data_IF_078582865102
#
_entry.id   IF_078582865102
#
_cell.length_a   1.000
_cell.length_b   1.000
_cell.length_c   1.000
_cell.angle_alpha   90.00
_cell.angle_beta   90.00
_cell.angle_gamma   90.00
#
_symmetry.space_group_name_H-M   'P 1'
#
loop_
_entity.id
_entity.type
_entity.pdbx_description
1 polymer ?
#
# COMPACT_ATOMS: atom_id res chain seq x y z
N UNK A 1 22.57 -2.92 4.74
CA UNK A 1 21.37 -2.64 3.32
C UNK A 1 20.57 -3.58 3.16
N UNK A 2 19.95 -4.23 3.61
CA UNK A 2 19.11 -5.58 3.15
C UNK A 2 18.12 -5.10 1.68
N UNK A 3 18.74 -5.58 0.55
CA UNK A 3 17.84 -4.98 -0.96
C UNK A 3 16.38 -5.66 -0.44
N UNK A 4 15.94 -5.19 -0.13
CA UNK A 4 14.14 -5.81 -0.30
C UNK A 4 13.56 -6.20 -1.47
N UNK A 5 13.78 -7.41 -1.68
CA UNK A 5 13.26 -7.61 -3.03
C UNK A 5 11.70 -6.96 -3.29
N UNK A 6 11.88 -7.00 -4.93
CA UNK A 6 10.50 -6.12 -5.22
C UNK A 6 9.44 -7.70 -5.63
N UNK A 7 8.57 -7.86 -4.92
CA UNK A 7 7.32 -8.91 -5.06
C UNK A 7 6.27 -8.72 -5.73
N UNK A 8 5.99 -9.65 -6.42
CA UNK A 8 4.68 -9.75 -7.53
C UNK A 8 3.23 -9.75 -6.57
N UNK A 9 2.41 -8.91 -6.49
CA UNK A 9 1.00 -9.58 -5.49
C UNK A 9 -0.10 -9.62 -6.49
N UNK A 10 0.00 -9.32 -7.82
CA UNK A 10 -1.42 -9.58 -8.77
C UNK A 10 -1.64 -11.05 -8.92
N UNK A 11 -2.46 -11.58 -8.54
CA UNK A 11 -3.87 -12.46 -8.59
C UNK A 11 -2.55 -13.21 -9.59
N UNK A 12 -2.57 -12.86 -10.90
CA UNK A 12 -2.23 -13.47 -12.00
C UNK A 12 -0.64 -13.21 -12.46
N UNK A 13 -0.11 -13.08 -11.36
CA UNK A 13 1.78 -12.89 -11.47
C UNK A 13 1.70 -11.86 -13.11
N UNK A 14 1.32 -11.01 -13.13
CA UNK A 14 1.08 -10.37 -14.33
C UNK A 14 2.03 -8.72 -14.22
N UNK A 15 2.33 -8.64 -12.79
CA UNK A 15 3.62 -7.84 -12.61
C UNK A 15 2.75 -6.18 -12.90
N UNK A 16 1.47 -6.55 -12.52
CA UNK A 16 0.55 -4.86 -12.02
C UNK A 16 0.81 -4.19 -11.20
N UNK A 17 1.18 -5.14 -9.83
CA UNK A 17 0.84 -4.96 -8.13
C UNK A 17 2.55 -5.75 -8.09
N UNK A 18 2.97 -4.34 -7.89
CA UNK A 18 4.60 -4.95 -7.16
C UNK A 18 4.79 -4.32 -5.95
N UNK A 19 5.37 -4.52 -4.80
CA UNK A 19 5.46 -4.65 -3.34
C UNK A 19 7.12 -4.45 -3.47
N UNK A 20 8.04 -3.47 -2.93
CA UNK A 20 9.20 -3.44 -2.23
C UNK A 20 8.78 -2.69 -0.83
N UNK A 21 9.21 -3.25 0.09
CA UNK A 21 9.70 -3.14 1.67
C UNK A 21 10.80 -1.94 1.77
N UNK A 22 10.37 -0.43 2.22
CA UNK A 22 11.22 0.15 2.07
C UNK A 22 11.99 0.57 3.54
N UNK A 23 11.24 0.02 4.55
CA UNK A 23 11.28 0.20 5.65
C UNK A 23 11.16 -1.11 6.62
N UNK A 24 11.06 -1.88 7.08
CA UNK A 24 10.48 -3.26 7.91
C UNK A 24 9.87 -2.79 9.04
N UNK A 25 8.83 -3.27 9.50
CA UNK A 25 7.77 -2.87 10.12
C UNK A 25 8.55 -3.54 11.80
N UNK A 26 7.86 -2.86 12.97
CA UNK A 26 8.62 -2.95 14.22
C UNK A 26 7.96 -4.45 14.65
N UNK A 27 6.51 -4.71 14.17
CA UNK A 27 5.54 -5.63 14.48
C UNK A 27 5.88 -6.61 13.50
N UNK A 28 5.10 -7.80 13.97
CA UNK A 28 5.39 -8.91 13.07
C UNK A 28 3.64 -9.46 12.67
N UNK A 29 2.22 -8.64 13.12
CA UNK A 29 1.45 -8.89 13.01
C UNK A 29 0.93 -7.96 11.37
N UNK A 30 0.07 -8.81 10.59
CA UNK A 30 -0.65 -7.72 9.39
C UNK A 30 -2.03 -7.88 10.05
N UNK A 31 -2.46 -6.65 9.16
CA UNK A 31 -4.24 -6.94 9.38
C UNK A 31 -5.12 -7.38 8.41
N UNK A 32 -5.71 -8.09 8.91
CA UNK A 32 -6.92 -9.11 8.16
C UNK A 32 -8.05 -8.34 7.52
N UNK A 33 -8.84 -8.97 7.02
CA UNK A 33 -10.03 -8.73 5.62
C UNK A 33 -10.73 -8.29 6.83
N UNK A 34 -11.58 -7.07 7.18
CA UNK A 34 -12.43 -6.52 7.94
C UNK A 34 -11.76 -5.43 8.67
N UNK A 35 -10.40 -5.36 9.12
CA UNK A 35 -9.97 -4.98 9.89
C UNK A 35 -9.62 -3.33 8.95
N UNK A 36 -10.07 -2.37 10.06
CA UNK A 36 -9.86 -0.56 9.66
C UNK A 36 -8.55 -0.20 9.84
N UNK A 37 -7.96 0.04 8.73
CA UNK A 37 -6.11 0.42 8.63
C UNK A 37 -6.46 1.53 8.62
N UNK A 38 -5.10 2.07 9.25
CA UNK A 38 -5.03 3.79 9.18
C UNK A 38 -3.52 4.10 8.71
N UNK A 39 -3.24 4.66 7.35
CA UNK A 39 -2.09 5.06 6.91
C UNK A 39 -2.07 6.20 6.32
N UNK A 40 -0.69 6.41 6.41
CA UNK A 40 -0.33 7.77 5.16
C UNK A 40 0.60 7.57 4.17
N UNK A 41 0.00 8.16 3.08
CA UNK A 41 0.66 7.23 1.20
C UNK A 41 0.97 8.99 0.68
N UNK A 42 1.29 8.56 -0.31
CA UNK A 42 1.83 9.75 -1.28
C UNK A 42 1.62 8.80 -2.51
N UNK A 43 0.98 9.07 -3.92
CA UNK A 43 0.42 8.25 -5.14
C UNK A 43 1.48 10.09 -5.69
N UNK A 44 1.79 8.88 -7.13
CA UNK A 44 2.89 9.57 -7.93
C UNK A 44 2.61 8.56 -9.57
N UNK A 45 2.34 9.49 -10.47
CA UNK A 45 2.45 8.88 -11.82
C UNK A 45 4.11 8.85 -12.08
N UNK A 46 3.66 8.11 -13.30
CA UNK A 46 4.98 7.56 -13.78
C UNK A 46 6.53 8.44 -14.38
N UNK A 47 6.01 9.81 -14.33
CA UNK A 47 6.85 10.55 -14.47
C UNK A 47 6.65 11.54 -13.46
N UNK A 48 6.62 10.88 -11.94
CA UNK A 48 7.33 11.58 -10.58
C UNK A 48 6.21 12.68 -10.22
N UNK A 49 5.07 12.99 -10.84
CA UNK A 49 4.30 13.89 -10.61
C UNK A 49 3.14 13.55 -9.73
N UNK A 50 3.20 14.10 -8.27
CA UNK A 50 2.69 13.49 -7.20
C UNK A 50 1.19 14.12 -7.55
N UNK A 51 -0.45 13.03 -7.82
CA UNK A 51 -1.59 13.51 -7.90
C UNK A 51 -2.71 13.53 -6.58
N UNK A 52 -1.40 12.57 -5.43
CA UNK A 52 -2.36 12.82 -3.91
C UNK A 52 -1.25 12.46 -2.81
N UNK A 53 -1.75 13.65 -1.92
CA UNK A 53 -0.71 12.74 -0.58
C UNK A 53 -1.70 13.25 0.96
N UNK A 54 -1.78 11.94 1.74
CA UNK A 54 -2.22 11.90 3.05
C UNK A 54 -1.52 13.27 3.73
N UNK A 55 -0.24 13.24 3.62
CA UNK A 55 0.42 14.25 4.54
C UNK A 55 0.78 15.14 3.99
N UNK A 56 -0.11 16.02 2.76
CA UNK A 56 -0.06 17.28 2.81
C UNK A 56 -1.61 17.56 3.46
N UNK A 57 -2.34 16.87 3.49
CA UNK A 57 -3.82 16.81 4.08
C UNK A 57 -3.51 16.93 5.92
N UNK A 58 -1.95 16.84 6.42
CA UNK A 58 -2.13 16.06 7.66
C UNK A 58 -3.27 15.46 8.64
N UNK A 59 -3.43 14.89 7.42
CA UNK A 59 -4.41 13.48 8.14
C UNK A 59 -4.45 12.26 8.10
N UNK A 60 -4.48 11.23 8.39
CA UNK A 60 -4.25 9.87 8.09
C UNK A 60 -6.01 9.84 7.33
N UNK A 61 -5.74 8.57 6.05
CA UNK A 61 -6.41 8.05 5.22
C UNK A 61 -6.43 6.85 6.15
N UNK A 62 -7.62 6.14 6.24
CA UNK A 62 -8.62 5.42 6.54
C UNK A 62 -9.31 4.51 5.78
N UNK A 63 -9.98 3.08 6.00
CA UNK A 63 -10.80 2.34 5.16
C UNK A 63 -10.75 1.21 5.67
N UNK A 64 -11.48 -0.01 5.64
CA UNK A 64 -11.54 -1.22 5.51
C UNK A 64 -11.05 -1.89 4.86
N UNK A 65 -10.22 -2.92 5.25
CA UNK A 65 -9.38 -3.78 4.17
C UNK A 65 -10.38 -4.87 3.52
N UNK A 66 -10.43 -5.39 2.39
CA UNK A 66 -10.58 -6.17 1.46
C UNK A 66 -11.90 -6.27 1.32
N UNK A 67 -12.92 -5.07 1.18
CA UNK A 67 -14.22 -4.64 1.25
C UNK A 67 -14.40 -4.13 -0.46
N UNK A 68 -13.06 -3.64 -0.90
CA UNK A 68 -12.80 -2.58 -2.00
C UNK A 68 -14.02 -1.49 -2.61
N UNK A 69 -13.36 -1.27 -0.78
CA UNK A 69 -13.61 0.50 -0.90
C UNK A 69 -13.05 1.55 -1.20
N UNK A 70 -11.50 0.66 -2.16
CA UNK A 70 -10.34 1.39 -1.91
C UNK A 70 -9.96 0.48 -3.54
N UNK A 71 -8.83 1.36 -4.61
CA UNK A 71 -8.24 0.34 -5.83
C UNK A 71 -7.65 -0.69 -5.21
N UNK A 72 -7.59 -1.93 -5.95
CA UNK A 72 -7.61 -3.24 -6.47
C UNK A 72 -5.88 -3.69 -5.61
N UNK A 73 -5.15 -2.38 -6.12
CA UNK A 73 -3.87 -2.68 -5.37
C UNK A 73 -3.18 -2.51 -4.44
N UNK A 74 -4.60 -1.66 -3.67
CA UNK A 74 -4.31 -1.08 -1.86
C UNK A 74 -4.46 -2.98 -1.29
N UNK A 75 -5.63 -3.14 -1.60
CA UNK A 75 -6.45 -4.13 -1.17
C UNK A 75 -5.53 -5.49 -1.17
N UNK A 76 -4.52 -5.64 -1.84
CA UNK A 76 -3.58 -6.46 -2.11
C UNK A 76 -2.33 -6.38 -1.40
N UNK A 77 -2.00 -5.62 -1.17
CA UNK A 77 -0.63 -4.55 -0.57
C UNK A 77 -0.98 -4.18 0.82
N UNK A 78 -1.64 -3.68 1.05
CA UNK A 78 -2.28 -3.42 3.11
C UNK A 78 -1.88 -4.75 4.04
#
# INVERSE_FOLDING_TARGET
MSDSAVVDLSPNKDSKVTKKIIKEGAETETPANGDKVYLHYTGTLENGEVFDSSRERNEPFSFTLGRGQVIKGWDLCV
#
